data_IF_272365123930
#
_entry.id   IF_272365123930
#
_cell.length_a   1.000
_cell.length_b   1.000
_cell.length_c   1.000
_cell.angle_alpha   90.00
_cell.angle_beta   90.00
_cell.angle_gamma   90.00
#
_symmetry.space_group_name_H-M   'P 1'
#
loop_
_entity.id
_entity.type
_entity.pdbx_description
1 polymer ?
#
# COMPACT_ATOMS: atom_id res chain seq x y z
N UNK A 1 10.75 54.50 29.67
CA UNK A 1 9.57 54.47 28.47
C UNK A 1 10.48 53.97 27.39
N UNK A 2 10.40 53.43 26.07
CA UNK A 2 9.69 52.51 25.87
C UNK A 2 9.75 51.11 25.11
N UNK A 3 9.09 50.21 25.46
CA UNK A 3 9.51 48.46 24.40
C UNK A 3 8.72 49.23 23.22
N UNK A 4 9.45 48.82 22.05
CA UNK A 4 9.12 48.40 20.27
C UNK A 4 9.33 46.97 20.91
N UNK A 5 7.72 46.30 20.40
CA UNK A 5 7.97 44.85 20.40
C UNK A 5 8.16 45.10 18.59
N UNK A 6 8.59 43.78 18.72
CA UNK A 6 9.47 43.22 17.09
C UNK A 6 7.72 42.75 16.83
N UNK A 7 7.05 43.02 15.83
CA UNK A 7 6.04 42.72 15.35
C UNK A 7 6.63 41.20 13.93
N UNK A 8 6.98 40.10 14.73
CA UNK A 8 7.24 39.64 13.31
C UNK A 8 5.34 39.34 12.71
N UNK A 9 5.59 38.96 11.30
CA UNK A 9 4.13 38.87 10.77
C UNK A 9 4.23 37.47 10.71
N UNK A 10 3.22 37.33 11.69
CA UNK A 10 2.58 35.60 11.83
C UNK A 10 1.94 35.27 10.00
N UNK A 11 3.01 34.62 9.60
CA UNK A 11 2.65 33.53 8.19
C UNK A 11 0.91 33.17 8.15
N UNK A 12 -0.29 34.17 7.80
CA UNK A 12 -1.57 33.02 7.23
C UNK A 12 -0.95 32.12 6.90
N UNK A 13 -1.05 30.66 7.08
CA UNK A 13 -0.99 29.63 6.15
C UNK A 13 -2.23 30.01 5.32
N UNK A 14 -2.25 29.78 3.94
CA UNK A 14 -3.52 29.90 2.96
C UNK A 14 -4.46 29.03 3.35
N UNK A 15 -5.81 29.37 3.15
CA UNK A 15 -6.63 28.20 3.32
C UNK A 15 -6.62 27.06 2.95
N UNK A 16 -6.33 27.27 1.14
CA UNK A 16 -5.85 26.18 0.48
C UNK A 16 -4.66 25.21 1.40
N UNK A 17 -3.82 25.32 1.58
CA UNK A 17 -2.68 25.00 2.33
C UNK A 17 -3.01 24.33 3.78
N UNK A 18 -4.02 24.48 4.56
CA UNK A 18 -4.83 24.12 5.44
C UNK A 18 -5.87 22.68 4.96
N UNK A 19 -6.43 22.98 3.68
CA UNK A 19 -7.11 21.70 3.12
C UNK A 19 -5.82 21.07 2.87
N UNK A 20 -5.18 21.24 2.18
CA UNK A 20 -4.45 19.66 1.84
C UNK A 20 -3.60 19.52 2.72
N UNK A 21 -3.41 19.95 4.28
CA UNK A 21 -2.43 19.05 5.27
C UNK A 21 -3.84 18.70 5.57
N UNK A 22 -4.98 18.45 5.92
CA UNK A 22 -6.15 18.24 6.30
C UNK A 22 -6.32 16.58 5.36
N UNK A 23 -6.41 16.85 4.03
CA UNK A 23 -6.35 15.87 3.43
C UNK A 23 -5.22 14.62 3.49
N UNK A 24 -4.07 14.99 3.54
CA UNK A 24 -2.98 14.22 3.65
C UNK A 24 -2.85 13.59 5.30
N UNK A 25 -3.34 14.25 5.94
CA UNK A 25 -3.36 13.80 7.59
C UNK A 25 -4.49 12.64 7.56
N UNK A 26 -5.69 13.22 7.24
CA UNK A 26 -6.73 11.97 6.78
C UNK A 26 -6.52 10.68 5.99
N UNK A 27 -6.02 10.73 5.02
CA UNK A 27 -5.08 9.84 4.08
C UNK A 27 -4.12 9.01 4.99
N UNK A 28 -3.66 9.81 5.57
CA UNK A 28 -1.99 9.02 6.37
C UNK A 28 -2.62 8.08 7.54
N UNK A 29 -3.84 8.30 8.45
CA UNK A 29 -4.61 7.84 9.21
C UNK A 29 -5.22 6.45 8.95
N UNK A 30 -5.80 6.66 7.40
CA UNK A 30 -6.51 5.46 7.00
C UNK A 30 -5.08 4.08 6.58
N UNK A 31 -4.09 4.85 5.84
CA UNK A 31 -3.66 4.06 5.34
C UNK A 31 -2.55 3.39 6.43
N UNK A 32 -2.10 3.96 7.86
CA UNK A 32 -2.12 3.18 8.99
C UNK A 32 -2.78 2.38 9.29
N UNK A 33 -4.63 2.60 9.47
CA UNK A 33 -5.31 1.93 10.16
C UNK A 33 -6.11 0.65 8.88
N UNK A 34 -5.53 0.80 7.82
CA UNK A 34 -5.27 -0.68 7.00
C UNK A 34 -3.86 -1.17 6.81
N UNK A 35 -2.85 -0.79 7.44
CA UNK A 35 -1.58 -1.43 7.22
C UNK A 35 -1.75 -2.26 9.07
N UNK A 36 -2.21 -1.48 9.46
CA UNK A 36 -2.91 -2.39 11.03
C UNK A 36 -3.61 -3.31 10.88
N UNK A 37 -4.86 -3.69 9.55
CA UNK A 37 -5.57 -4.37 9.57
C UNK A 37 -4.80 -5.81 9.19
N UNK A 38 -4.29 -5.05 7.99
CA UNK A 38 -3.28 -5.97 7.04
C UNK A 38 -2.41 -7.06 7.77
N UNK A 39 -1.80 -6.56 9.05
CA UNK A 39 -0.59 -6.56 10.17
C UNK A 39 -1.39 -8.12 10.54
N UNK A 40 -2.81 -7.97 11.28
CA UNK A 40 -3.87 -8.44 11.61
C UNK A 40 -4.04 -9.98 10.83
N UNK A 41 -3.78 -9.64 9.67
CA UNK A 41 -4.23 -10.52 8.85
C UNK A 41 -3.08 -11.66 8.03
N UNK A 42 -1.28 -11.02 8.75
CA UNK A 42 -0.63 -11.98 8.37
C UNK A 42 0.23 -11.01 6.87
N UNK A 43 -0.20 -10.34 6.80
CA UNK A 43 0.36 -9.27 5.46
C UNK A 43 1.05 -8.70 5.59
N UNK A 44 1.56 -7.84 6.35
CA UNK A 44 2.27 -7.12 7.18
C UNK A 44 3.15 -7.72 8.29
N UNK A 45 4.26 -7.28 8.65
CA UNK A 45 4.73 -7.75 10.16
C UNK A 45 5.19 -6.39 10.63
N UNK A 46 5.23 -5.80 11.91
CA UNK A 46 5.98 -4.25 11.81
C UNK A 46 7.02 -4.66 12.84
N UNK A 47 8.24 -4.02 12.83
CA UNK A 47 9.20 -4.06 13.70
C UNK A 47 9.85 -2.40 13.14
N UNK A 48 10.69 -2.04 14.93
CA UNK A 48 11.14 -0.36 14.56
C UNK A 48 10.30 0.30 13.98
N UNK A 49 8.79 0.41 14.05
CA UNK A 49 8.39 1.35 13.37
C UNK A 49 7.68 0.96 11.98
N UNK A 50 8.30 0.51 11.65
CA UNK A 50 8.68 0.16 9.87
C UNK A 50 7.28 -0.96 9.36
N UNK A 51 6.63 -1.29 8.72
CA UNK A 51 5.53 -2.31 8.01
C UNK A 51 6.49 -2.67 7.11
N UNK A 52 6.74 -4.46 6.62
CA UNK A 52 7.24 -5.32 6.01
C UNK A 52 6.47 -5.83 5.73
N UNK A 53 5.83 -6.44 4.07
CA UNK A 53 5.59 -7.52 3.71
C UNK A 53 5.94 -8.74 4.40
N UNK A 54 5.38 -9.44 4.94
CA UNK A 54 5.63 -11.17 5.26
C UNK A 54 5.88 -11.99 3.98
N UNK A 55 7.16 -12.80 4.13
CA UNK A 55 7.26 -13.84 3.29
C UNK A 55 6.57 -15.00 2.84
N UNK A 56 5.61 -14.93 3.50
CA UNK A 56 4.36 -15.90 3.33
C UNK A 56 3.41 -15.33 2.67
N UNK A 57 2.95 -14.46 2.35
CA UNK A 57 2.28 -13.59 1.81
C UNK A 57 2.94 -12.89 0.46
N UNK A 58 4.04 -12.43 0.62
CA UNK A 58 5.15 -12.63 -0.58
C UNK A 58 4.93 -13.86 -1.68
N UNK A 59 5.41 -15.07 -0.91
CA UNK A 59 5.27 -16.22 -2.15
C UNK A 59 3.89 -16.38 -2.55
N UNK A 60 3.18 -16.19 -1.74
CA UNK A 60 1.51 -16.47 -2.11
C UNK A 60 1.55 -15.54 -3.36
N UNK A 61 1.82 -14.61 -3.37
CA UNK A 61 1.81 -13.60 -4.35
C UNK A 61 2.58 -13.98 -5.62
N UNK A 62 3.92 -14.27 -5.53
CA UNK A 62 4.42 -14.70 -6.42
C UNK A 62 4.37 -16.04 -7.53
N UNK A 63 3.86 -17.15 -6.43
CA UNK A 63 3.19 -17.88 -6.63
C UNK A 63 1.92 -17.97 -7.76
N UNK A 64 0.92 -17.22 -7.31
CA UNK A 64 -0.35 -17.24 -8.12
C UNK A 64 0.00 -16.03 -9.27
N UNK A 65 1.06 -14.76 -9.40
CA UNK A 65 1.95 -14.57 -10.35
C UNK A 65 2.09 -15.46 -11.53
N UNK A 66 3.11 -16.78 -11.18
CA UNK A 66 3.83 -17.51 -11.91
C UNK A 66 2.51 -18.99 -12.53
N UNK A 67 1.66 -19.21 -11.51
CA UNK A 67 0.50 -19.52 -12.34
C UNK A 67 -0.53 -18.91 -13.43
N UNK A 68 -0.99 -17.58 -13.31
CA UNK A 68 -1.45 -16.69 -14.18
C UNK A 68 -0.56 -16.54 -14.98
N UNK A 69 0.64 -16.14 -15.28
CA UNK A 69 1.43 -16.39 -16.77
C UNK A 69 1.32 -17.74 -17.63
N UNK A 70 1.37 -18.63 -16.74
CA UNK A 70 1.05 -20.18 -17.30
C UNK A 70 0.24 -20.51 -17.71
N UNK A 71 -1.23 -19.49 -17.68
CA UNK A 71 -2.42 -19.03 -18.14
C UNK A 71 -2.51 -18.53 -18.99
N UNK A 72 -1.29 -17.74 -19.30
CA UNK A 72 -1.28 -17.12 -20.41
C UNK A 72 -2.09 -15.00 -20.54
N UNK A 73 -1.99 -15.37 -18.99
CA UNK A 73 -2.28 -13.67 -18.81
C UNK A 73 -1.30 -12.50 -19.09
N UNK A 74 -1.64 -11.88 -19.75
CA UNK A 74 -0.74 -10.79 -19.46
C UNK A 74 0.05 -10.39 -18.66
N UNK A 75 1.34 -9.95 -18.77
CA UNK A 75 2.19 -9.04 -17.82
C UNK A 75 1.49 -8.20 -16.73
N UNK A 76 0.71 -7.34 -17.61
CA UNK A 76 0.67 -5.73 -16.92
C UNK A 76 -0.59 -6.41 -16.33
N UNK A 77 -1.64 -7.42 -16.01
CA UNK A 77 -2.77 -7.64 -15.73
C UNK A 77 -1.98 -8.52 -14.61
N UNK A 78 -1.36 -9.70 -14.80
CA UNK A 78 -0.66 -10.66 -13.65
C UNK A 78 -0.51 -10.40 -12.43
N UNK A 79 0.06 -8.81 -12.17
CA UNK A 79 0.56 -8.10 -10.73
C UNK A 79 -0.81 -7.57 -10.00
N UNK A 80 -1.38 -7.22 -10.45
CA UNK A 80 -3.11 -6.96 -9.64
C UNK A 80 -3.76 -7.58 -9.57
N UNK A 81 -4.39 -9.07 -10.42
CA UNK A 81 -4.83 -10.02 -9.78
C UNK A 81 -3.96 -10.82 -8.99
N UNK A 82 -2.87 -10.86 -8.83
CA UNK A 82 -2.08 -11.81 -8.20
C UNK A 82 -2.02 -11.46 -6.46
N UNK A 83 -2.17 -10.05 -6.37
CA UNK A 83 -2.42 -9.35 -5.12
C UNK A 83 -3.40 -9.42 -4.47
N UNK A 84 -4.64 -9.09 -5.41
CA UNK A 84 -6.05 -9.48 -5.06
C UNK A 84 -6.72 -10.08 -4.86
N UNK A 85 -6.13 -11.72 -5.78
CA UNK A 85 -6.63 -12.90 -5.08
C UNK A 85 -6.16 -13.35 -3.46
N UNK A 86 -4.40 -12.96 -3.63
CA UNK A 86 -3.69 -13.18 -1.87
C UNK A 86 -4.29 -12.74 -1.12
N UNK A 87 -4.95 -11.13 -1.67
CA UNK A 87 -5.54 -10.55 -0.23
C UNK A 87 -6.85 -11.15 0.08
N UNK A 88 -7.72 -11.80 -0.40
CA UNK A 88 -8.70 -12.31 -0.78
C UNK A 88 -8.41 -13.88 -0.05
N UNK A 89 -7.85 -14.56 -0.17
CA UNK A 89 -6.80 -15.83 0.57
C UNK A 89 -7.18 -15.36 1.65
N UNK A 90 -6.27 -14.20 2.25
CA UNK A 90 -5.56 -13.81 4.02
C UNK A 90 -6.81 -13.59 4.60
N UNK A 91 -7.79 -12.97 4.15
CA UNK A 91 -8.92 -12.45 4.81
C UNK A 91 -10.13 -13.17 4.85
N UNK A 92 -10.48 -14.14 4.24
CA UNK A 92 -11.22 -15.45 3.60
C UNK A 92 -12.69 -14.63 3.08
N UNK A 93 -13.38 -15.02 4.00
CA UNK A 93 -14.55 -14.38 3.91
C UNK A 93 -15.01 -13.37 4.27
N UNK A 94 -13.70 -12.43 5.04
CA UNK A 94 -14.09 -11.54 6.09
C UNK A 94 -14.15 -10.65 5.40
N UNK A 95 -13.47 -10.36 3.73
CA UNK A 95 -13.73 -9.26 3.34
C UNK A 95 -14.50 -9.19 1.66
N UNK A 96 -14.76 -8.08 1.29
CA UNK A 96 -15.75 -7.64 0.52
C UNK A 96 -14.74 -7.11 -0.96
N UNK A 97 -15.29 -7.02 -2.12
CA UNK A 97 -14.39 -6.82 -3.16
C UNK A 97 -14.43 -5.56 -2.71
N UNK A 98 -14.99 -4.74 -3.00
CA UNK A 98 -14.90 -3.50 -2.76
C UNK A 98 -13.40 -2.78 -1.44
N UNK A 99 -13.37 -3.57 -0.28
CA UNK A 99 -12.36 -3.27 0.25
C UNK A 99 -11.50 -3.90 0.18
N UNK A 100 -11.16 -4.84 -1.55
CA UNK A 100 -9.85 -5.16 -1.01
C UNK A 100 -9.07 -4.39 -1.83
N UNK A 101 -9.70 -3.59 -3.09
CA UNK A 101 -9.12 -2.43 -3.91
C UNK A 101 -8.18 -1.40 -3.63
N UNK A 102 -8.52 -0.54 -2.43
CA UNK A 102 -7.47 0.35 -1.83
C UNK A 102 -5.89 -0.58 -0.78
N UNK A 103 -6.45 -1.89 -0.53
CA UNK A 103 -5.74 -2.70 0.30
C UNK A 103 -4.64 -3.04 -0.67
N UNK A 104 -5.19 -3.51 -1.97
CA UNK A 104 -4.39 -3.96 -3.07
C UNK A 104 -3.59 -2.54 -3.31
N UNK A 105 -3.33 -1.50 -3.48
CA UNK A 105 -2.71 -0.24 -3.82
C UNK A 105 -1.81 0.07 -2.72
N UNK A 106 -2.13 -0.19 -1.77
CA UNK A 106 -1.41 0.03 -0.68
C UNK A 106 -0.15 -1.33 -0.52
N UNK A 107 -0.43 -2.72 -0.69
CA UNK A 107 0.60 -3.49 -0.98
C UNK A 107 1.48 -3.65 -2.31
N UNK A 108 0.47 -2.68 -3.42
CA UNK A 108 1.02 -2.70 -4.69
C UNK A 108 2.45 -1.74 -4.61
N UNK A 109 2.45 -0.91 -3.52
CA UNK A 109 3.41 -0.04 -3.82
C UNK A 109 4.85 -0.61 -2.63
N UNK A 110 4.52 -1.83 -2.21
CA UNK A 110 5.75 -2.38 -1.27
C UNK A 110 6.23 -3.28 -2.17
N UNK A 111 5.47 -3.64 -3.04
CA UNK A 111 5.92 -5.06 -4.09
C UNK A 111 6.08 -4.85 -5.74
N UNK A 112 5.69 -3.79 -6.01
CA UNK A 112 5.92 -3.85 -7.14
C UNK A 112 7.26 -4.09 -8.33
N UNK A 113 8.26 -3.05 -7.70
CA UNK A 113 9.90 -3.37 -8.15
C UNK A 113 10.00 -4.78 -8.20
N UNK A 114 9.70 -5.78 -7.02
CA UNK A 114 9.97 -6.99 -7.04
C UNK A 114 9.30 -7.55 -7.92
N UNK A 115 8.45 -7.68 -8.13
CA UNK A 115 7.47 -8.61 -9.03
C UNK A 115 7.30 -8.17 -10.14
N UNK A 116 7.86 -7.09 -10.74
CA UNK A 116 8.14 -6.72 -12.04
C UNK A 116 9.69 -7.70 -12.41
N UNK A 117 10.42 -7.46 -12.00
CA UNK A 117 11.54 -8.01 -11.71
C UNK A 117 10.95 -9.92 -11.96
N UNK A 118 10.21 -10.23 -10.91
CA UNK A 118 10.12 -11.81 -10.98
C UNK A 118 9.32 -11.79 -12.83
N UNK A 119 8.22 -11.27 -12.92
CA UNK A 119 7.58 -11.32 -14.19
C UNK A 119 8.32 -11.15 -15.64
N UNK A 120 10.16 -10.63 -15.78
CA UNK A 120 10.39 -10.04 -16.65
C UNK A 120 11.58 -11.52 -17.02
N UNK A 121 11.69 -12.32 -15.62
CA UNK A 121 12.38 -13.49 -15.69
C UNK A 121 12.05 -14.60 -16.29
N UNK A 122 10.41 -14.49 -16.09
CA UNK A 122 10.05 -16.03 -16.22
C UNK A 122 9.21 -15.74 -17.15
N UNK A 123 8.52 -14.43 -18.00
CA UNK A 123 8.00 -14.15 -19.04
C UNK A 123 8.87 -14.38 -20.24
N UNK A 124 9.81 -14.29 -20.41
CA UNK A 124 10.99 -14.39 -21.37
C UNK A 124 11.31 -15.76 -21.75
N UNK A 125 10.98 -17.25 -20.98
CA UNK A 125 11.43 -17.90 -21.37
C UNK A 125 10.22 -19.17 -22.05
#
# INVERSE_FOLDING_TARGET
MANKRQNKPKTEKNEKDEYIDFLEETLSEFTLAFLLDMERHGIFSSANDEFIITDKFMDKVVNLALENISKGMEADDVIGESIYNAIKDFYGEEITEDEIYPRADIVLSFVLDNLEEIIKENAGK
#
